data_IF_739627373670
#
_entry.id   IF_739627373670
#
_cell.length_a   1.000
_cell.length_b   1.000
_cell.length_c   1.000
_cell.angle_alpha   90.00
_cell.angle_beta   90.00
_cell.angle_gamma   90.00
#
_symmetry.space_group_name_H-M   'P 1'
#
loop_
_entity.id
_entity.type
_entity.pdbx_description
1 polymer ?
#
# COMPACT_ATOMS: atom_id res chain seq x y z
N UNK A 1 11.87 -0.37 15.45
CA UNK A 1 11.40 0.23 13.88
C UNK A 1 11.22 1.77 14.13
N UNK A 2 11.37 3.13 13.71
CA UNK A 2 11.46 3.99 14.00
C UNK A 2 10.31 5.18 13.35
N UNK A 3 9.55 4.26 12.26
CA UNK A 3 8.52 4.79 11.71
C UNK A 3 7.08 4.11 11.67
N UNK A 4 6.30 4.85 12.68
CA UNK A 4 5.25 4.53 13.07
C UNK A 4 4.31 3.80 11.95
N UNK A 5 4.09 4.46 10.70
CA UNK A 5 3.53 3.89 9.85
C UNK A 5 3.35 2.83 8.97
N UNK A 6 5.06 2.90 9.59
CA UNK A 6 5.00 1.06 8.35
C UNK A 6 5.01 0.21 9.33
N UNK A 7 5.14 0.19 10.61
CA UNK A 7 5.12 -1.08 11.50
C UNK A 7 3.29 -1.25 11.50
N UNK A 8 2.46 -0.37 11.75
CA UNK A 8 1.08 -0.37 11.87
C UNK A 8 0.53 -0.58 10.52
N UNK A 9 0.58 -0.06 9.59
CA UNK A 9 0.00 -0.22 8.71
C UNK A 9 0.43 -1.22 7.79
N UNK A 10 2.00 -1.61 7.91
CA UNK A 10 2.26 -2.86 7.39
C UNK A 10 1.85 -4.15 7.75
N UNK A 11 1.23 -4.42 9.35
CA UNK A 11 1.07 -5.46 9.71
C UNK A 11 -0.41 -5.09 9.22
N UNK A 12 -1.24 -4.28 8.89
CA UNK A 12 -2.67 -4.69 8.46
C UNK A 12 -2.45 -4.78 7.33
N UNK A 13 -1.42 -4.61 6.85
CA UNK A 13 -1.51 -5.08 5.11
C UNK A 13 -1.31 -6.56 5.11
N UNK A 14 -0.73 -7.42 5.84
CA UNK A 14 -0.14 -8.45 6.18
C UNK A 14 -1.22 -9.47 6.47
N UNK A 15 -2.19 -8.74 7.56
CA UNK A 15 -3.52 -8.90 8.30
C UNK A 15 -4.76 -9.21 6.76
N UNK A 16 -4.86 -8.79 6.08
CA UNK A 16 -5.33 -8.13 5.07
C UNK A 16 -5.19 -9.37 3.82
N UNK A 17 -3.87 -9.62 3.71
CA UNK A 17 -4.09 -10.79 2.74
C UNK A 17 -4.14 -12.18 3.48
N UNK A 18 -3.78 -12.29 5.07
CA UNK A 18 -3.84 -13.60 6.00
C UNK A 18 -5.31 -14.18 5.72
N UNK A 19 -6.48 -12.66 6.16
CA UNK A 19 -8.03 -12.70 6.03
C UNK A 19 -8.65 -13.41 5.02
N UNK A 20 -8.17 -12.51 3.39
CA UNK A 20 -8.42 -13.25 2.60
C UNK A 20 -7.83 -14.51 2.57
N UNK A 21 -6.70 -15.29 2.79
CA UNK A 21 -6.44 -16.63 2.82
C UNK A 21 -7.60 -17.44 3.35
N UNK A 22 -8.06 -16.83 4.67
CA UNK A 22 -8.52 -17.83 5.66
C UNK A 22 -10.29 -17.91 5.38
N UNK A 23 -10.39 -16.88 4.25
CA UNK A 23 -11.62 -16.75 4.09
C UNK A 23 -11.83 -17.34 2.33
N UNK A 24 -10.69 -18.15 1.78
CA UNK A 24 -11.09 -19.33 0.52
C UNK A 24 -11.58 -20.33 1.07
N UNK A 25 -12.78 -21.08 0.16
CA UNK A 25 -13.54 -22.39 0.38
C UNK A 25 -12.55 -23.18 0.53
N UNK A 26 -12.84 -23.85 1.56
CA UNK A 26 -11.77 -24.82 2.41
C UNK A 26 -12.64 -26.31 1.09
N UNK A 27 -13.46 -27.00 0.73
CA UNK A 27 -14.02 -27.68 0.25
C UNK A 27 -13.52 -27.48 -1.24
N UNK A 28 -12.71 -26.72 -1.62
CA UNK A 28 -11.82 -26.62 -2.78
C UNK A 28 -10.64 -26.69 -2.65
N UNK A 29 -10.03 -26.85 -1.74
CA UNK A 29 -8.76 -26.91 -1.41
C UNK A 29 -7.96 -27.84 -2.46
N UNK A 30 -6.96 -27.39 -3.17
CA UNK A 30 -5.75 -27.92 -4.23
C UNK A 30 -6.70 -27.92 -5.22
N UNK A 31 -7.41 -27.32 -5.60
CA UNK A 31 -8.59 -26.35 -6.82
C UNK A 31 -8.25 -25.32 -7.41
N UNK A 32 -8.30 -24.75 -8.62
CA UNK A 32 -8.16 -23.71 -8.99
C UNK A 32 -9.52 -22.56 -8.08
N UNK A 33 -9.99 -22.99 -7.89
CA UNK A 33 -11.50 -22.32 -6.64
C UNK A 33 -10.99 -22.55 -5.43
N UNK A 34 -10.55 -23.29 -4.82
CA UNK A 34 -9.83 -22.65 -3.48
C UNK A 34 -8.75 -21.77 -3.06
N UNK A 35 -8.28 -20.90 -4.28
CA UNK A 35 -6.97 -20.83 -4.43
C UNK A 35 -7.24 -18.99 -4.61
N UNK A 36 -6.19 -18.44 -4.43
CA UNK A 36 -6.28 -16.76 -4.59
C UNK A 36 -6.61 -17.08 -6.17
N UNK A 37 -7.58 -15.57 -6.70
CA UNK A 37 -7.95 -15.53 -7.97
C UNK A 37 -7.08 -15.17 -9.14
N UNK A 38 -6.25 -13.75 -8.08
CA UNK A 38 -5.29 -13.39 -8.86
C UNK A 38 -4.06 -12.35 -7.56
N UNK A 39 -2.91 -11.93 -8.07
CA UNK A 39 -2.29 -10.97 -7.63
C UNK A 39 -2.83 -9.73 -7.02
N UNK A 40 -3.55 -9.09 -7.87
CA UNK A 40 -3.85 -8.09 -7.92
C UNK A 40 -5.59 -8.09 -6.97
N UNK A 41 -6.45 -9.38 -7.07
CA UNK A 41 -7.23 -9.21 -5.89
C UNK A 41 -6.62 -9.57 -4.49
N UNK A 42 -5.69 -10.61 -4.18
CA UNK A 42 -5.05 -10.84 -3.18
C UNK A 42 -4.50 -9.08 -2.83
N UNK A 43 -3.63 -8.73 -3.30
CA UNK A 43 -3.17 -7.02 -2.96
C UNK A 43 -4.38 -6.41 -2.62
N UNK A 44 -5.31 -6.25 -3.38
CA UNK A 44 -6.80 -5.33 -2.64
C UNK A 44 -7.22 -5.86 -1.30
N UNK A 45 -7.06 -6.68 -0.79
CA UNK A 45 -7.89 -6.99 0.58
C UNK A 45 -6.31 -6.64 1.33
N UNK A 46 -5.21 -6.66 1.53
CA UNK A 46 -3.82 -6.19 2.32
C UNK A 46 -4.50 -4.85 2.21
N UNK A 47 -4.43 -3.92 0.61
CA UNK A 47 -4.79 -2.20 0.26
C UNK A 47 -6.03 -1.65 1.28
N UNK A 48 -6.98 -2.55 1.33
CA UNK A 48 -8.07 -2.50 2.10
C UNK A 48 -8.55 -2.14 3.69
N UNK A 49 -7.45 -3.11 4.03
CA UNK A 49 -7.28 -3.18 5.72
C UNK A 49 -6.22 -2.12 5.78
N UNK A 50 -4.44 -1.92 4.85
CA UNK A 50 -4.14 -0.91 5.01
C UNK A 50 -4.55 0.63 4.67
N UNK A 51 -4.98 1.14 4.18
CA UNK A 51 -5.53 1.90 3.62
C UNK A 51 -7.25 2.76 4.21
N UNK A 52 -8.24 1.98 3.16
CA UNK A 52 -9.42 2.17 3.63
C UNK A 52 -9.67 1.99 4.54
N UNK A 53 -9.61 1.02 5.44
CA UNK A 53 -9.72 0.66 7.61
C UNK A 53 -8.83 1.52 8.00
N UNK A 54 -7.66 1.23 7.68
CA UNK A 54 -6.59 1.30 8.98
C UNK A 54 -6.01 3.10 8.77
N UNK A 55 -6.38 3.58 7.85
CA UNK A 55 -6.29 4.94 8.10
C UNK A 55 -7.63 5.98 7.70
N UNK A 56 -8.82 5.62 8.54
CA UNK A 56 -10.06 6.05 7.99
C UNK A 56 -10.28 6.79 9.85
N UNK A 57 -10.72 7.29 10.08
CA UNK A 57 -10.73 8.27 11.50
C UNK A 57 -11.94 7.75 12.16
N UNK A 58 -12.44 6.55 11.82
CA UNK A 58 -13.97 5.60 12.39
C UNK A 58 -12.76 4.74 13.36
N UNK A 59 -11.66 3.95 12.29
CA UNK A 59 -10.65 3.10 12.83
C UNK A 59 -10.20 3.94 14.23
N UNK A 60 -9.78 5.35 14.05
CA UNK A 60 -8.51 5.95 14.72
C UNK A 60 -9.71 6.48 16.32
N UNK A 61 -10.61 6.65 15.91
CA UNK A 61 -11.71 6.90 17.10
C UNK A 61 -11.70 5.95 18.07
N UNK A 62 -11.60 4.52 17.69
CA UNK A 62 -11.58 3.45 18.24
C UNK A 62 -10.19 3.06 18.61
N UNK A 63 -9.09 3.22 18.19
CA UNK A 63 -7.44 2.62 18.45
C UNK A 63 -6.84 3.12 19.13
N UNK A 64 -7.43 4.89 19.22
CA UNK A 64 -5.98 6.11 19.15
C UNK A 64 -5.91 5.80 20.59
N UNK A 65 -7.19 5.50 21.33
CA UNK A 65 -6.82 5.85 23.13
C UNK A 65 -6.01 4.83 23.39
N UNK A 66 -5.87 3.80 23.40
CA UNK A 66 -5.13 2.15 23.24
C UNK A 66 -3.75 2.66 22.73
N UNK A 67 -3.50 3.45 21.34
CA UNK A 67 -1.82 3.69 20.98
C UNK A 67 -1.49 5.04 21.73
N UNK A 68 -1.97 5.50 22.19
CA UNK A 68 -2.21 6.64 23.77
C UNK A 68 -1.29 6.23 24.80
N UNK A 69 -1.69 5.00 25.24
CA UNK A 69 -1.30 4.14 26.04
C UNK A 69 -0.16 2.91 25.99
N UNK A 70 -0.17 2.69 24.79
CA UNK A 70 1.16 2.19 24.15
C UNK A 70 2.59 3.31 23.75
N UNK A 71 2.31 4.10 23.40
CA UNK A 71 3.33 4.98 22.71
C UNK A 71 3.08 6.14 23.60
N UNK A 72 4.14 6.88 24.34
CA UNK A 72 3.94 7.60 25.19
C UNK A 72 4.17 9.19 24.73
N UNK A 73 4.76 9.24 23.50
CA UNK A 73 4.92 10.31 22.70
C UNK A 73 3.44 10.76 22.19
N UNK A 74 2.88 9.88 22.20
CA UNK A 74 1.56 10.63 21.66
C UNK A 74 0.12 11.37 23.21
N UNK A 75 1.31 11.01 23.63
CA UNK A 75 0.73 11.98 25.20
C UNK A 75 -0.20 12.99 24.94
N UNK A 76 0.25 14.06 24.49
CA UNK A 76 -0.86 15.46 23.81
C UNK A 76 -1.16 15.76 23.12
N UNK A 77 -1.08 14.74 22.06
CA UNK A 77 -1.18 14.96 20.54
C UNK A 77 -2.59 14.37 20.36
N UNK A 78 -3.42 15.24 19.93
CA UNK A 78 -5.18 15.06 19.60
C UNK A 78 -5.30 13.88 18.71
N UNK A 79 -6.33 13.81 18.47
CA UNK A 79 -6.63 12.19 17.50
C UNK A 79 -6.72 13.03 16.00
N UNK A 80 -7.67 14.38 15.89
CA UNK A 80 -7.80 15.09 14.84
C UNK A 80 -5.84 15.15 14.11
N UNK A 81 -5.22 15.45 15.08
CA UNK A 81 -4.20 15.81 14.51
C UNK A 81 -3.15 14.74 14.40
N UNK A 82 -3.18 13.70 15.01
CA UNK A 82 -2.40 12.32 14.65
C UNK A 82 -2.99 12.03 13.58
N UNK A 83 -4.83 11.45 13.12
CA UNK A 83 -5.35 11.59 11.96
C UNK A 83 -4.71 11.92 11.02
N UNK A 84 -4.61 13.33 10.86
CA UNK A 84 -3.73 14.37 9.33
C UNK A 84 -2.64 13.82 9.86
N UNK A 85 -2.15 14.21 10.62
CA UNK A 85 -0.30 13.22 10.18
C UNK A 85 -0.32 12.02 9.86
N UNK A 86 -1.23 10.65 10.13
CA UNK A 86 -0.89 9.64 9.39
C UNK A 86 -1.48 9.19 8.12
N UNK A 87 -2.35 10.39 7.82
CA UNK A 87 -2.94 10.84 6.26
C UNK A 87 -2.03 11.84 5.52
N UNK A 88 -0.97 12.37 5.85
CA UNK A 88 -0.01 13.47 5.59
C UNK A 88 -0.18 12.76 3.78
N UNK A 89 0.37 14.12 2.68
CA UNK A 89 0.73 12.95 1.34
C UNK A 89 1.97 14.14 1.39
N UNK A 90 3.15 13.48 1.25
CA UNK A 90 4.35 13.89 0.71
C UNK A 90 5.06 12.92 -0.13
N UNK A 91 5.14 13.67 -1.14
CA UNK A 91 6.17 12.77 -1.76
C UNK A 91 7.78 12.76 -1.45
N UNK A 92 7.74 10.73 -1.61
CA UNK A 92 9.10 10.20 -0.81
C UNK A 92 9.82 9.33 -1.79
N UNK A 93 10.65 9.16 -1.59
CA UNK A 93 11.77 8.14 -2.25
C UNK A 93 11.42 7.04 -2.42
N UNK A 94 11.11 6.22 -1.04
CA UNK A 94 10.70 4.60 -0.55
C UNK A 94 9.16 4.18 -1.24
N UNK A 95 9.20 3.65 -1.96
CA UNK A 95 8.06 2.88 -2.82
C UNK A 95 6.98 2.70 -1.56
N UNK A 96 7.47 2.09 -0.83
CA UNK A 96 7.04 1.21 0.79
C UNK A 96 6.35 1.74 1.73
N UNK A 97 7.23 3.32 1.60
CA UNK A 97 6.89 4.31 3.03
C UNK A 97 5.79 5.42 2.36
N UNK A 98 5.51 5.19 1.25
CA UNK A 98 4.80 6.24 0.26
C UNK A 98 3.61 6.31 0.79
N UNK A 99 2.89 7.88 0.77
CA UNK A 99 1.46 7.74 0.87
C UNK A 99 0.79 7.04 -0.03
N UNK A 100 -0.66 7.10 0.65
CA UNK A 100 -2.00 6.88 -0.23
C UNK A 100 -1.93 7.24 -2.02
N UNK A 101 -1.89 8.26 -1.79
CA UNK A 101 -2.38 9.04 -2.89
C UNK A 101 -0.98 9.43 -4.00
N UNK A 102 0.55 9.13 -3.33
CA UNK A 102 1.59 9.21 -4.17
C UNK A 102 2.20 7.90 -4.56
N UNK A 103 1.90 7.56 -3.85
CA UNK A 103 1.97 5.22 -4.45
C UNK A 103 1.93 4.98 -5.78
N UNK A 104 0.88 5.04 -6.49
CA UNK A 104 0.82 4.76 -7.51
C UNK A 104 1.46 5.42 -8.52
N UNK A 105 2.15 6.92 -8.33
CA UNK A 105 3.01 7.29 -9.56
C UNK A 105 4.34 6.52 -9.17
N UNK A 106 4.52 6.33 -8.04
CA UNK A 106 5.88 4.78 -7.81
C UNK A 106 5.95 3.54 -8.30
N UNK A 107 4.45 3.10 -9.00
CA UNK A 107 4.57 2.10 -9.62
C UNK A 107 4.04 2.79 -10.98
N UNK A 108 3.68 3.60 -11.50
CA UNK A 108 4.00 4.11 -12.90
C UNK A 108 5.56 4.15 -13.44
N UNK A 109 6.34 4.96 -12.70
CA UNK A 109 7.54 4.89 -12.85
C UNK A 109 8.41 3.39 -13.33
N UNK A 110 7.69 2.43 -12.29
CA UNK A 110 8.56 1.19 -12.02
C UNK A 110 7.91 0.54 -13.90
N UNK A 111 7.12 0.37 -14.05
CA UNK A 111 6.04 0.25 -15.12
C UNK A 111 6.69 1.17 -16.42
N UNK A 112 7.26 1.86 -16.56
CA UNK A 112 7.16 3.07 -17.48
C UNK A 112 8.87 2.60 -17.72
N UNK A 113 9.89 2.26 -17.02
CA UNK A 113 11.29 2.12 -17.19
C UNK A 113 11.22 0.33 -17.70
N UNK A 114 10.28 -0.58 -16.81
CA UNK A 114 10.40 -1.85 -17.45
C UNK A 114 9.72 -2.44 -18.91
N UNK A 115 8.81 -1.35 -19.01
CA UNK A 115 9.02 -1.25 -20.59
C UNK A 115 9.82 -0.50 -21.45
N UNK A 116 10.72 -0.08 -21.13
CA UNK A 116 11.80 0.84 -22.10
C UNK A 116 12.69 -0.56 -22.31
N UNK A 117 12.94 -1.03 -21.22
CA UNK A 117 13.88 -1.72 -21.05
C UNK A 117 13.81 -3.24 -21.66
N UNK A 118 12.37 -3.74 -21.85
CA UNK A 118 11.70 -4.35 -22.81
C UNK A 118 11.93 -4.32 -24.46
N UNK A 119 11.67 -2.75 -24.29
CA UNK A 119 11.36 -2.53 -25.76
C UNK A 119 13.05 -2.21 -26.34
N UNK A 120 14.36 -2.42 -25.57
CA UNK A 120 15.44 -2.19 -26.04
C UNK A 120 15.79 -0.76 -26.02
N UNK A 121 14.67 0.28 -25.62
CA UNK A 121 14.80 1.36 -25.48
C UNK A 121 15.63 2.17 -24.33
N UNK A 122 15.84 1.34 -23.57
CA UNK A 122 17.11 1.87 -22.06
C UNK A 122 17.70 0.29 -21.70
N UNK A 123 18.88 0.57 -21.80
CA UNK A 123 19.85 -0.26 -21.81
C UNK A 123 20.08 -0.32 -19.92
N UNK A 124 20.35 -1.60 -19.51
CA UNK A 124 20.38 -1.65 -17.59
C UNK A 124 21.55 -0.71 -17.22
N UNK A 125 22.43 -0.17 -17.64
CA UNK A 125 23.88 0.66 -17.70
C UNK A 125 23.21 2.00 -17.17
N UNK A 126 21.64 2.51 -18.00
CA UNK A 126 21.82 3.84 -17.82
C UNK A 126 20.43 3.73 -16.90
N UNK A 127 19.92 2.28 -16.44
CA UNK A 127 18.38 2.33 -15.86
C UNK A 127 18.36 3.19 -14.34
N UNK A 128 19.55 3.25 -13.62
CA UNK A 128 19.77 4.60 -12.30
C UNK A 128 19.14 6.31 -12.49
N UNK A 129 20.03 6.32 -13.59
CA UNK A 129 19.70 8.00 -14.39
C UNK A 129 18.62 7.98 -14.76
N UNK A 130 17.87 7.30 -15.73
CA UNK A 130 16.37 6.95 -16.00
C UNK A 130 15.32 7.09 -14.57
N UNK A 131 15.80 6.08 -13.96
CA UNK A 131 15.27 6.04 -12.50
C UNK A 131 15.05 7.68 -12.08
N UNK A 132 16.05 8.04 -12.08
CA UNK A 132 16.33 9.31 -11.33
C UNK A 132 15.45 10.40 -11.80
N UNK A 133 15.49 10.39 -13.18
CA UNK A 133 14.65 11.22 -14.07
C UNK A 133 13.09 11.02 -14.08
N UNK A 134 12.65 9.81 -13.84
CA UNK A 134 11.51 9.60 -13.71
C UNK A 134 10.64 10.02 -12.27
N UNK A 135 11.72 9.76 -11.42
CA UNK A 135 11.08 10.68 -9.85
C UNK A 135 10.53 11.68 -10.02
N UNK A 136 11.81 12.56 -10.75
CA UNK A 136 11.69 13.77 -10.72
C UNK A 136 10.56 14.32 -11.64
N UNK A 137 9.95 13.80 -12.69
CA UNK A 137 9.40 13.98 -13.29
C UNK A 137 7.52 13.94 -12.43
N UNK A 138 7.38 12.95 -12.12
CA UNK A 138 6.20 11.97 -11.11
C UNK A 138 6.23 12.35 -10.16
N UNK A 139 7.12 12.79 -9.52
CA UNK A 139 7.01 12.78 -7.55
C UNK A 139 8.15 13.89 -7.13
N UNK A 140 8.24 15.24 -8.07
CA UNK A 140 9.16 15.94 -8.02
C UNK A 140 10.29 16.17 -6.74
N UNK A 141 10.79 14.94 -6.50
CA UNK A 141 11.89 14.23 -6.25
C UNK A 141 12.87 13.56 -6.70
N UNK A 142 14.34 13.21 -5.97
CA UNK A 142 15.14 12.35 -6.96
C UNK A 142 16.25 11.43 -5.84
N UNK A 143 16.46 10.62 -6.02
CA UNK A 143 17.26 9.51 -5.54
C UNK A 143 19.07 10.16 -5.56
N UNK A 144 19.63 10.14 -4.83
CA UNK A 144 21.24 10.24 -4.58
C UNK A 144 22.17 9.52 -4.72
N UNK A 145 21.23 8.14 -4.17
CA UNK A 145 22.17 6.93 -4.53
C UNK A 145 21.50 5.63 -4.82
N UNK A 146 22.05 4.79 -5.12
CA UNK A 146 21.07 3.79 -5.77
C UNK A 146 20.43 3.15 -5.06
N UNK A 147 20.80 2.90 -3.53
CA UNK A 147 19.42 1.99 -2.50
C UNK A 147 18.01 2.94 -2.26
N UNK A 148 18.04 4.35 -2.29
CA UNK A 148 17.05 5.13 -2.19
C UNK A 148 16.53 5.21 -3.65
N UNK A 149 17.09 4.77 -4.91
CA UNK A 149 17.10 4.88 -6.34
C UNK A 149 16.29 3.15 -6.61
N UNK A 150 17.08 3.02 -7.48
CA UNK A 150 16.72 1.66 -8.23
C UNK A 150 16.66 0.36 -7.79
N UNK A 151 17.95 0.39 -6.74
CA UNK A 151 18.11 -0.63 -5.75
C UNK A 151 17.04 -1.13 -4.38
N UNK A 152 15.81 -0.08 -4.21
CA UNK A 152 14.92 -0.10 -2.98
C UNK A 152 14.16 -1.33 -2.70
N UNK A 153 13.94 -1.96 -4.83
CA UNK A 153 12.96 -3.12 -5.04
C UNK A 153 13.64 -4.34 -5.28
N UNK A 154 13.33 -5.37 -4.41
CA UNK A 154 13.72 -6.86 -4.82
C UNK A 154 13.53 -7.20 -5.94
N UNK A 155 12.35 -7.34 -6.42
CA UNK A 155 11.14 -7.69 -8.10
C UNK A 155 12.17 -8.48 -8.84
N UNK A 156 12.82 -7.10 -9.40
CA UNK A 156 13.69 -7.36 -10.70
C UNK A 156 14.90 -8.02 -10.63
N UNK A 157 15.43 -7.94 -9.32
CA UNK A 157 16.27 -8.83 -8.72
C UNK A 157 16.58 -10.60 -8.67
N UNK A 158 14.49 -10.86 -8.27
CA UNK A 158 14.16 -11.58 -8.05
C UNK A 158 13.72 -12.33 -9.69
N UNK A 159 13.65 -11.56 -10.71
CA UNK A 159 13.02 -12.05 -11.74
C UNK A 159 11.65 -11.67 -11.96
N UNK A 160 10.75 -10.91 -10.95
CA UNK A 160 9.58 -10.52 -11.24
C UNK A 160 8.96 -9.12 -11.76
N UNK A 161 9.46 -9.20 -13.14
CA UNK A 161 8.89 -8.45 -14.48
C UNK A 161 7.50 -8.81 -14.37
N UNK A 162 6.62 -8.07 -14.91
CA UNK A 162 5.39 -7.31 -15.01
C UNK A 162 5.03 -7.69 -14.11
N UNK A 163 5.02 -7.30 -12.19
CA UNK A 163 4.66 -7.37 -11.28
C UNK A 163 4.04 -6.49 -10.65
N UNK A 164 4.60 -4.65 -10.70
CA UNK A 164 4.64 -3.41 -10.48
C UNK A 164 2.84 -3.40 -10.58
N UNK A 165 2.30 -3.41 -11.88
CA UNK A 165 1.50 -3.18 -12.54
C UNK A 165 0.24 -3.74 -11.08
N UNK A 166 0.37 -4.73 -10.90
CA UNK A 166 -0.44 -5.94 -9.65
C UNK A 166 -0.75 -4.90 -8.21
N UNK A 167 -0.07 -4.12 -8.19
CA UNK A 167 -0.35 -2.98 -6.68
C UNK A 167 -1.03 -1.73 -6.78
N UNK A 168 -0.79 -1.58 -8.08
CA UNK A 168 -1.89 -0.35 -9.00
C UNK A 168 -3.44 -1.12 -8.77
N UNK A 169 -3.59 -1.99 -9.51
CA UNK A 169 -4.72 -3.13 -9.44
C UNK A 169 -5.31 -3.02 -8.36
N UNK A 170 -4.36 -3.97 -7.90
CA UNK A 170 -4.94 -4.04 -5.98
C UNK A 170 -5.90 -3.00 -5.54
N UNK A 171 -5.02 -1.62 -5.23
CA UNK A 171 -5.87 -0.32 -5.28
C UNK A 171 -7.20 0.14 -5.43
N UNK A 172 -7.37 0.16 -6.95
CA UNK A 172 -8.52 -0.05 -7.70
C UNK A 172 -9.45 -0.71 -7.69
N UNK A 173 -9.08 -2.34 -7.05
CA UNK A 173 -10.04 -2.89 -6.74
C UNK A 173 -10.20 -2.98 -5.20
N UNK A 174 -9.58 -2.50 -4.51
CA UNK A 174 -9.38 -2.30 -3.20
C UNK A 174 -11.08 -1.13 -3.09
N UNK A 175 -10.44 -0.18 -3.62
CA UNK A 175 -11.69 1.37 -3.70
C UNK A 175 -13.31 0.46 -3.80
N UNK A 176 -12.90 -0.33 -5.18
CA UNK A 176 -14.18 -0.44 -5.95
C UNK A 176 -15.01 -1.92 -4.78
N UNK A 177 -13.89 -2.46 -4.08
CA UNK A 177 -15.08 -3.61 -3.60
C UNK A 177 -15.37 -2.61 -2.16
N UNK A 178 -15.01 -1.96 -1.40
CA UNK A 178 -15.04 -0.79 -0.41
C UNK A 178 -16.33 0.18 -0.45
N UNK A 179 -16.69 0.87 -1.91
CA UNK A 179 -17.36 1.36 -2.11
C UNK A 179 -18.56 0.40 -2.52
N UNK A 180 -18.74 -1.63 -2.93
CA UNK A 180 -19.65 -1.74 -3.11
C UNK A 180 -20.47 -2.34 -1.38
N UNK A 181 -19.04 -2.66 -0.71
CA UNK A 181 -19.52 -2.86 0.60
C UNK A 181 -20.43 -1.82 1.50
N UNK A 182 -20.03 -0.28 1.22
CA UNK A 182 -20.94 0.60 2.02
C UNK A 182 -22.02 0.29 1.18
N UNK A 183 -22.40 0.58 0.05
CA UNK A 183 -23.97 0.46 -0.88
C UNK A 183 -24.31 -0.91 -0.33
N UNK A 184 -24.22 -1.71 -0.08
CA UNK A 184 -24.83 -2.88 0.55
C UNK A 184 -25.15 -2.88 2.51
N UNK A 185 -24.09 -2.22 3.13
CA UNK A 185 -24.07 -2.55 4.45
C UNK A 185 -24.15 -1.28 4.87
N UNK A 186 -24.08 -0.03 4.54
CA UNK A 186 -24.14 1.10 4.97
C UNK A 186 -22.71 2.19 4.98
N UNK A 187 -23.37 3.39 5.49
CA UNK A 187 -21.83 3.72 6.05
C UNK A 187 -20.95 2.97 7.14
N UNK A 188 -19.53 2.70 6.60
CA UNK A 188 -18.59 1.82 7.43
C UNK A 188 -17.72 2.51 8.38
N UNK A 189 -17.27 3.66 8.13
CA UNK A 189 -16.76 5.02 9.38
C UNK A 189 -17.42 4.74 10.84
N UNK A 190 -18.62 4.85 10.87
CA UNK A 190 -19.25 4.72 12.48
C UNK A 190 -19.10 3.12 12.75
N UNK A 191 -19.15 2.46 11.70
CA UNK A 191 -19.45 0.63 12.00
C UNK A 191 -17.84 0.54 12.90
N UNK A 192 -16.86 1.06 11.92
CA UNK A 192 -15.44 1.17 12.86
C UNK A 192 -15.48 1.56 14.02
N UNK A 193 -15.67 2.98 14.20
CA UNK A 193 -15.63 3.33 15.47
C UNK A 193 -16.28 2.35 16.96
N UNK A 194 -17.21 1.71 16.09
CA UNK A 194 -17.92 1.19 17.63
C UNK A 194 -16.79 -0.50 17.71
N UNK A 195 -16.28 -0.62 16.46
CA UNK A 195 -15.53 -1.75 16.27
C UNK A 195 -15.85 -2.78 15.75
N UNK A 196 -16.90 -2.18 15.19
CA UNK A 196 -17.77 -3.48 13.53
C UNK A 196 -16.70 -3.42 12.71
N UNK A 197 -15.90 -4.46 12.51
CA UNK A 197 -14.90 -5.09 11.21
C UNK A 197 -15.35 -6.02 10.03
#
# INVERSE_FOLDING_TARGET
>A
EDFFNAGIFGTLHEMGHALYEQGLPKEHWGTPRGDAVSLGVHESQSRTWENLVGRSLGFWERFFPRAREVFASLGDVSLEDFHFAVNAVEPSLIRVEADEVTYNLHILVRLELELALFRGELSPEDLPEAWAEKYRDHLGVAPKDYKDGVMQDVHWAGGLFGYFPTYTLGNLYAAQFFQKAEAELGPLEPRFARGEF
#
